data_IF_764325477111
#
_entry.id   IF_764325477111
#
_cell.length_a   1.000
_cell.length_b   1.000
_cell.length_c   1.000
_cell.angle_alpha   90.00
_cell.angle_beta   90.00
_cell.angle_gamma   90.00
#
_symmetry.space_group_name_H-M   'P 1'
#
loop_
_entity.id
_entity.type
_entity.pdbx_description
1 polymer ?
#
# COMPACT_ATOMS: atom_id res chain seq x y z
N UNK A 1 4.12 -10.39 -4.98
CA UNK A 1 4.78 -8.94 -4.55
C UNK A 1 5.73 -8.74 -4.05
N UNK A 2 6.58 -7.83 -4.17
CA UNK A 2 8.39 -7.61 -3.08
C UNK A 2 7.90 -6.35 -2.51
N UNK A 3 8.62 -6.23 -1.26
CA UNK A 3 8.66 -5.25 -0.37
C UNK A 3 9.28 -3.62 -1.10
N UNK A 4 9.72 -3.60 -2.23
CA UNK A 4 9.72 -2.34 -3.09
C UNK A 4 8.74 -1.66 -3.35
N UNK A 5 8.04 -3.00 -4.30
CA UNK A 5 6.24 -2.21 -4.50
C UNK A 5 5.95 -2.15 -3.62
N UNK A 6 5.64 -2.49 -2.49
CA UNK A 6 4.70 -2.11 -1.48
C UNK A 6 5.02 -0.83 -0.72
N UNK A 7 6.58 -0.86 -0.53
CA UNK A 7 6.97 0.60 -0.17
C UNK A 7 6.74 1.58 -1.32
N UNK A 8 6.33 1.62 -2.67
CA UNK A 8 6.27 2.72 -3.39
C UNK A 8 5.24 3.12 -3.45
N UNK A 9 3.91 1.99 -3.20
CA UNK A 9 1.97 2.39 -3.06
C UNK A 9 2.15 3.38 -1.49
N UNK A 10 2.72 2.68 -0.84
CA UNK A 10 2.64 3.37 0.24
C UNK A 10 3.40 5.00 0.34
N UNK A 11 4.37 5.00 0.00
CA UNK A 11 4.65 6.23 0.32
C UNK A 11 3.92 7.24 -1.29
N UNK A 12 3.47 6.80 -2.06
CA UNK A 12 2.52 7.16 -3.03
C UNK A 12 1.13 8.21 -2.17
N UNK A 13 0.88 6.81 -1.60
CA UNK A 13 -0.74 7.49 -0.42
C UNK A 13 -0.38 8.60 0.70
N UNK A 14 1.00 8.17 1.10
CA UNK A 14 1.23 8.79 2.31
C UNK A 14 1.91 10.39 2.01
N UNK A 15 2.12 10.58 0.92
CA UNK A 15 2.23 11.67 0.28
C UNK A 15 1.70 12.83 -0.02
N UNK A 16 0.16 11.73 -0.40
CA UNK A 16 -1.32 12.90 -0.55
C UNK A 16 -1.99 12.89 0.72
N UNK A 17 -1.97 11.74 1.73
CA UNK A 17 -2.75 11.99 2.83
C UNK A 17 -2.15 12.84 3.64
N UNK A 18 -1.13 12.99 3.93
CA UNK A 18 -0.14 14.15 4.64
C UNK A 18 -0.45 15.09 4.80
N UNK A 19 -0.41 15.83 3.59
CA UNK A 19 -0.68 17.34 3.44
C UNK A 19 -1.68 17.98 3.81
N UNK A 20 -3.22 16.92 3.64
CA UNK A 20 -4.30 16.87 4.36
C UNK A 20 -4.40 17.15 5.39
N UNK A 21 -3.03 17.03 6.97
CA UNK A 21 -3.86 16.90 7.88
C UNK A 21 -2.24 17.90 8.56
N UNK A 22 -1.45 18.50 7.50
CA UNK A 22 -0.36 19.15 8.27
C UNK A 22 -0.97 20.57 8.30
N UNK A 23 -0.94 20.84 9.45
CA UNK A 23 -1.20 22.40 10.01
C UNK A 23 -0.77 23.56 9.21
N UNK A 24 0.88 23.19 8.86
CA UNK A 24 1.59 24.00 7.91
C UNK A 24 0.86 24.25 6.79
N UNK A 25 -0.09 23.85 6.46
CA UNK A 25 -0.78 23.72 5.25
C UNK A 25 -1.93 24.39 5.30
N UNK A 26 -2.54 24.79 6.55
CA UNK A 26 -3.67 25.29 6.88
C UNK A 26 -4.73 24.44 6.83
N UNK A 27 -4.52 22.96 7.47
CA UNK A 27 -5.14 22.08 7.45
C UNK A 27 -5.97 21.82 8.41
N UNK A 28 -6.96 21.70 8.87
CA UNK A 28 -8.26 21.50 9.96
C UNK A 28 -8.32 20.25 10.60
N UNK A 29 -8.09 19.32 9.32
CA UNK A 29 -9.03 18.20 9.01
C UNK A 29 -8.14 17.13 10.44
N UNK A 30 -7.19 17.04 11.21
CA UNK A 30 -7.03 16.26 11.70
C UNK A 30 -7.15 16.81 13.22
N UNK A 31 -8.24 17.57 13.29
CA UNK A 31 -8.95 18.02 14.56
C UNK A 31 -10.24 18.68 14.06
N UNK A 32 -10.94 19.00 12.99
CA UNK A 32 -12.30 19.04 12.32
C UNK A 32 -12.97 17.98 12.92
N UNK A 33 -13.93 17.79 13.41
CA UNK A 33 -15.47 17.54 13.98
C UNK A 33 -16.67 17.42 13.02
N UNK A 34 -16.61 18.12 12.10
CA UNK A 34 -17.53 17.43 10.99
C UNK A 34 -16.91 16.60 10.02
N UNK A 35 -18.08 15.92 9.24
CA UNK A 35 -17.85 14.59 8.13
C UNK A 35 -16.90 14.47 7.33
N UNK A 36 -16.17 15.49 6.81
CA UNK A 36 -14.97 15.85 5.75
C UNK A 36 -13.73 15.20 6.80
N UNK A 37 -14.02 16.14 7.80
CA UNK A 37 -12.37 15.78 8.80
C UNK A 37 -12.39 14.21 9.40
N UNK A 38 -13.32 13.90 9.44
CA UNK A 38 -13.78 12.52 10.13
C UNK A 38 -13.29 11.42 8.95
N UNK A 39 -13.92 11.66 7.61
CA UNK A 39 -13.55 10.69 6.48
C UNK A 39 -12.13 10.77 6.30
N UNK A 40 -11.85 11.74 6.05
CA UNK A 40 -10.58 11.80 5.96
C UNK A 40 -9.45 10.94 7.38
N UNK A 41 -9.74 11.42 8.52
CA UNK A 41 -8.95 10.55 9.56
C UNK A 41 -9.34 9.07 9.40
N UNK A 42 -10.86 9.04 8.85
CA UNK A 42 -10.49 7.40 8.60
C UNK A 42 -9.82 6.88 7.62
N UNK A 43 -9.81 7.59 6.79
CA UNK A 43 -9.13 7.11 5.28
C UNK A 43 -7.57 7.44 5.92
N UNK A 44 -6.94 7.74 6.70
CA UNK A 44 -5.64 8.02 7.06
C UNK A 44 -5.33 6.52 7.85
N UNK A 45 -6.14 6.41 8.86
CA UNK A 45 -6.52 5.38 9.58
C UNK A 45 -6.19 3.68 8.79
N UNK A 46 -7.03 3.67 7.79
CA UNK A 46 -6.86 2.90 6.60
C UNK A 46 -5.78 2.84 6.09
N UNK A 47 -5.05 3.52 5.96
CA UNK A 47 -3.86 3.54 4.93
C UNK A 47 -2.48 3.17 6.31
N UNK A 48 -2.60 3.84 7.21
CA UNK A 48 -1.73 3.48 7.77
C UNK A 48 -1.97 2.00 8.37
N UNK A 49 -2.87 1.33 9.05
CA UNK A 49 -2.76 -0.09 9.14
C UNK A 49 -2.80 -0.88 7.95
N UNK A 50 -2.99 -0.52 6.63
CA UNK A 50 -2.48 -1.36 5.72
C UNK A 50 -1.35 -1.83 5.69
N UNK A 51 -0.79 -0.18 5.93
CA UNK A 51 0.93 -0.13 5.67
C UNK A 51 1.93 -0.36 6.46
N UNK A 52 1.15 -0.96 7.53
CA UNK A 52 1.80 -1.49 8.97
C UNK A 52 2.26 -2.89 8.47
N UNK A 53 1.73 -3.70 7.57
CA UNK A 53 1.91 -4.88 7.17
C UNK A 53 3.57 -4.91 6.69
N UNK A 54 3.93 -3.75 6.52
CA UNK A 54 5.23 -4.01 5.92
C UNK A 54 6.74 -4.78 6.99
N UNK A 55 6.41 -4.49 8.27
CA UNK A 55 7.22 -5.04 8.90
C UNK A 55 6.80 -6.67 8.74
N UNK A 56 5.51 -7.05 8.56
CA UNK A 56 5.70 -8.81 7.81
C UNK A 56 6.56 -8.95 7.05
N UNK A 57 6.17 -8.24 6.09
CA UNK A 57 7.35 -8.64 4.71
C UNK A 57 8.84 -9.10 5.14
N UNK A 58 9.03 -8.16 5.62
CA UNK A 58 10.41 -8.61 6.59
C UNK A 58 10.69 -9.89 6.70
N UNK A 59 9.93 -10.05 7.63
CA UNK A 59 10.51 -11.41 8.09
C UNK A 59 9.91 -12.68 7.31
N UNK A 60 8.61 -12.58 6.45
CA UNK A 60 8.95 -13.40 5.63
C UNK A 60 9.72 -14.53 4.91
N UNK A 61 10.78 -13.62 4.70
CA UNK A 61 11.99 -14.83 4.22
C UNK A 61 12.64 -16.24 4.90
N UNK A 62 12.04 -15.56 6.69
CA UNK A 62 12.95 -16.48 7.71
C UNK A 62 11.44 -17.45 8.22
N UNK A 63 10.35 -17.08 7.56
CA UNK A 63 9.15 -17.41 7.94
C UNK A 63 8.78 -18.92 7.60
N UNK A 64 7.97 -19.74 8.58
CA UNK A 64 7.89 -20.92 8.24
C UNK A 64 6.66 -20.98 7.23
N UNK A 65 6.04 -22.26 6.31
CA UNK A 65 5.31 -22.51 5.65
C UNK A 65 3.80 -22.21 5.91
N UNK A 66 3.56 -22.04 6.99
CA UNK A 66 2.11 -21.86 7.80
C UNK A 66 1.95 -20.07 7.79
N UNK A 67 2.94 -19.75 8.44
CA UNK A 67 3.32 -18.27 8.62
C UNK A 67 3.79 -17.60 7.75
N UNK A 68 4.06 -18.00 6.60
CA UNK A 68 4.37 -17.37 5.00
C UNK A 68 3.18 -17.25 4.47
N UNK A 69 2.40 -18.43 3.97
CA UNK A 69 0.78 -18.09 4.09
C UNK A 69 -0.06 -16.95 4.42
N UNK A 70 -0.02 -16.55 5.44
CA UNK A 70 -0.59 -15.79 6.63
C UNK A 70 0.01 -14.55 6.02
N UNK A 71 1.36 -14.49 6.00
CA UNK A 71 2.00 -13.13 5.81
C UNK A 71 1.75 -12.62 4.25
N UNK A 72 1.64 -13.64 2.82
CA UNK A 72 1.26 -13.71 1.73
C UNK A 72 -0.37 -13.07 1.58
N UNK A 73 -0.88 -13.28 2.42
CA UNK A 73 -2.76 -13.14 2.68
C UNK A 73 -2.92 -11.65 3.09
N UNK A 74 -1.80 -11.74 4.17
CA UNK A 74 -2.26 -10.19 4.64
C UNK A 74 -1.72 -9.05 3.93
N UNK A 75 -0.61 -9.45 3.04
CA UNK A 75 0.45 -8.76 2.05
C UNK A 75 -0.75 -8.53 0.75
N UNK A 76 -1.47 -9.26 -0.08
CA UNK A 76 -2.27 -9.14 -1.16
C UNK A 76 -3.57 -8.53 -0.24
N UNK A 77 -4.26 -8.59 0.49
CA UNK A 77 -4.77 -7.88 1.01
C UNK A 77 -4.60 -6.18 1.64
N UNK A 78 -3.40 -5.84 1.87
CA UNK A 78 -3.19 -4.85 2.18
C UNK A 78 -2.48 -3.72 0.99
N UNK A 79 -1.92 -4.42 -0.05
CA UNK A 79 -1.97 -4.15 -1.61
C UNK A 79 -2.75 -3.54 -2.19
N UNK A 80 -4.35 -4.58 -2.18
CA UNK A 80 -6.01 -4.57 -2.50
C UNK A 80 -6.47 -2.99 -1.91
N UNK A 81 -5.88 -2.67 -0.57
CA UNK A 81 -6.81 -1.59 0.18
C UNK A 81 -6.06 -0.25 -0.75
N UNK A 82 -4.77 -0.29 -0.50
CA UNK A 82 -3.67 0.58 -0.92
C UNK A 82 -3.90 0.78 -2.15
N UNK A 83 -4.39 -0.19 -2.96
CA UNK A 83 -4.38 0.54 -4.30
C UNK A 83 -5.71 1.37 -4.71
N UNK A 84 -6.82 0.58 -4.01
CA UNK A 84 -8.33 1.51 -4.17
C UNK A 84 -7.90 3.04 -3.50
N UNK A 85 -6.83 2.60 -2.33
CA UNK A 85 -7.02 4.53 -2.21
C UNK A 85 -5.91 5.06 -3.07
N UNK A 86 -5.35 4.25 -3.67
CA UNK A 86 -3.74 5.02 -4.43
C UNK A 86 -4.92 5.53 -6.10
N UNK A 87 -5.93 4.61 -6.49
CA UNK A 87 -6.49 5.17 -7.51
C UNK A 87 -7.61 6.50 -7.31
N UNK A 88 -7.49 6.68 -6.35
CA UNK A 88 -8.23 8.44 -6.14
C UNK A 88 -7.66 9.18 -6.79
N UNK A 89 -6.07 8.87 -7.01
CA UNK A 89 -5.00 10.02 -7.52
C UNK A 89 -4.49 9.48 -8.66
N UNK A 90 -5.63 8.44 -9.92
CA UNK A 90 -4.86 8.18 -10.93
C UNK A 90 -4.54 9.13 -12.27
N UNK A 91 -5.00 10.36 -11.78
CA UNK A 91 -4.82 11.32 -12.94
C UNK A 91 -3.61 12.48 -12.37
N UNK A 92 -2.94 11.62 -10.76
CA UNK A 92 -1.87 12.67 -10.59
C UNK A 92 -0.62 11.66 -11.81
N UNK A 93 0.15 12.95 -12.08
CA UNK A 93 1.62 12.58 -12.53
C UNK A 93 2.72 11.49 -12.11
N UNK A 94 2.72 11.84 -10.67
CA UNK A 94 3.63 10.73 -10.31
C UNK A 94 3.02 9.29 -9.80
N UNK A 95 1.03 9.37 -10.32
CA UNK A 95 0.64 8.00 -10.49
C UNK A 95 1.69 7.10 -11.23
N UNK A 96 1.82 5.91 -10.82
CA UNK A 96 2.10 4.66 -11.32
C UNK A 96 1.85 3.84 -12.23
N UNK A 97 1.39 2.88 -13.21
CA UNK A 97 0.70 2.27 -14.22
C UNK A 97 1.16 0.58 -12.77
N UNK A 98 1.81 0.37 -11.78
CA UNK A 98 1.74 -0.65 -11.62
C UNK A 98 1.07 -0.73 -10.55
N UNK A 99 0.52 0.64 -9.66
CA UNK A 99 -1.21 0.34 -8.77
C UNK A 99 -1.75 -0.07 -9.58
N UNK A 100 -2.11 -0.37 -10.65
CA UNK A 100 -3.39 -0.76 -11.32
C UNK A 100 -3.19 -2.56 -11.44
N UNK A 101 -1.85 -2.58 -10.79
CA UNK A 101 -1.86 -4.03 -10.78
C UNK A 101 -2.90 -5.41 -9.68
N UNK A 102 -3.68 -6.03 -9.58
CA UNK A 102 -3.06 -6.76 -9.22
C UNK A 102 -2.98 -7.55 -7.79
N UNK A 103 -2.76 -7.51 -6.93
CA UNK A 103 -1.59 -8.51 -5.97
C UNK A 103 -0.98 -9.72 -6.63
N UNK A 104 -2.22 -10.27 -7.50
CA UNK A 104 -1.77 -11.81 -7.66
C UNK A 104 -0.86 -11.63 -8.92
N UNK A 105 -0.69 -10.36 -9.84
CA UNK A 105 -0.20 -10.08 -11.02
C UNK A 105 1.53 -10.42 -11.04
N UNK A 106 1.92 -9.69 -9.32
CA UNK A 106 3.26 -10.24 -9.28
C UNK A 106 4.03 -11.36 -8.84
N UNK A 107 2.75 -12.12 -9.19
CA UNK A 107 3.66 -13.34 -8.76
C UNK A 107 3.79 -14.51 -10.32
N UNK A 108 3.66 -13.59 -11.03
CA UNK A 108 4.35 -14.31 -12.30
C UNK A 108 5.32 -13.59 -12.84
N UNK A 109 6.20 -12.51 -12.52
CA UNK A 109 7.08 -12.27 -12.90
C UNK A 109 8.52 -13.16 -12.18
N UNK A 110 8.72 -13.29 -11.68
CA UNK A 110 9.20 -14.59 -10.47
C UNK A 110 9.23 -15.96 -11.06
N UNK A 111 8.41 -16.26 -11.83
CA UNK A 111 8.42 -17.83 -12.35
C UNK A 111 8.34 -17.54 -13.74
N UNK A 112 8.65 -16.34 -14.08
CA UNK A 112 9.11 -16.01 -15.97
C UNK A 112 10.72 -15.69 -15.89
N UNK A 113 11.56 -16.00 -14.82
CA UNK A 113 12.81 -15.26 -15.15
C UNK A 113 14.09 -16.91 -14.68
N UNK A 114 12.98 -18.14 -14.77
CA UNK A 114 13.66 -19.26 -14.42
C UNK A 114 14.26 -19.42 -16.14
N UNK A 115 16.04 -19.78 -15.83
CA UNK A 115 16.49 -20.24 -17.19
C UNK A 115 16.17 -21.72 -17.65
N UNK A 116 15.31 -21.44 -19.36
CA UNK A 116 15.98 -22.81 -19.67
C UNK A 116 17.22 -23.52 -19.74
N UNK A 117 17.05 -24.20 -18.99
CA UNK A 117 18.68 -25.64 -18.65
C UNK A 117 18.35 -25.84 -20.15
N UNK A 118 19.76 -25.38 -20.86
CA UNK A 118 20.39 -25.93 -22.33
C UNK A 118 21.55 -26.89 -21.99
#
# INVERSE_FOLDING_TARGET
MDLHHFQRITAFVEARLTPLFDAATGSTHGFGMDDTSRALRALRATALAASAVEGVIEQRGAADAEVRRIADQALAHSWDVLQRIARNWEDHPDFLREFKRDSWEFGQESASSAPAKG
#
